data_IF_005858395282
#
_entry.id   IF_005858395282
#
_cell.length_a   1.000
_cell.length_b   1.000
_cell.length_c   1.000
_cell.angle_alpha   90.00
_cell.angle_beta   90.00
_cell.angle_gamma   90.00
#
_symmetry.space_group_name_H-M   'P 1'
#
loop_
_entity.id
_entity.type
_entity.pdbx_description
1 polymer ?
#
# COMPACT_ATOMS: atom_id res chain seq x y z
N UNK A 1 -9.85 17.77 -6.21
CA UNK A 1 -10.02 16.76 -4.65
C UNK A 1 -9.15 16.85 -4.26
N UNK A 2 -8.78 16.61 -3.06
CA UNK A 2 -7.80 16.62 -2.02
C UNK A 2 -7.10 15.45 -1.65
N UNK A 3 -5.97 15.42 -1.70
CA UNK A 3 -5.14 14.17 -1.88
C UNK A 3 -5.20 13.44 -0.42
N UNK A 4 -6.01 12.17 -0.51
CA UNK A 4 -6.01 11.02 1.46
C UNK A 4 -5.03 10.74 1.26
N UNK A 5 -4.38 10.85 2.73
CA UNK A 5 -3.70 10.27 3.00
C UNK A 5 -4.26 8.74 4.28
N UNK A 6 -3.77 7.24 3.89
CA UNK A 6 -4.08 6.06 4.30
C UNK A 6 -3.34 5.52 5.08
N UNK A 7 -3.27 5.06 6.12
CA UNK A 7 -2.44 4.13 7.00
C UNK A 7 -2.87 3.25 6.86
N UNK A 8 -2.39 1.92 6.29
CA UNK A 8 -2.84 0.43 6.51
C UNK A 8 -2.09 -0.52 7.43
N UNK A 9 -2.57 -1.29 8.45
CA UNK A 9 -2.18 -2.00 9.06
C UNK A 9 -2.29 -3.36 8.87
N UNK A 10 -1.35 -4.59 9.08
CA UNK A 10 -2.17 -5.87 8.44
C UNK A 10 -2.05 -5.67 6.67
N UNK A 11 -1.45 -5.44 5.89
CA UNK A 11 -1.13 -5.32 5.06
C UNK A 11 -0.70 -6.60 4.57
N UNK A 12 -0.19 -7.33 5.13
CA UNK A 12 0.60 -8.20 4.91
C UNK A 12 -0.61 -9.84 5.22
N UNK A 13 -1.26 -9.19 5.15
CA UNK A 13 -2.49 -10.56 5.89
C UNK A 13 -3.59 -10.24 4.14
N UNK A 14 -4.35 -11.63 4.21
CA UNK A 14 -5.47 -11.89 3.09
C UNK A 14 -6.18 -10.65 2.65
N UNK A 15 -6.63 -10.19 3.43
CA UNK A 15 -7.94 -8.73 3.40
C UNK A 15 -7.23 -7.83 3.27
N UNK A 16 -5.68 -7.65 3.78
CA UNK A 16 -5.30 -6.33 4.04
C UNK A 16 -4.58 -6.13 2.47
N UNK A 17 -3.79 -7.20 2.13
CA UNK A 17 -3.58 -7.34 0.59
C UNK A 17 -4.24 -6.39 -0.47
N UNK A 18 -5.31 -7.49 -0.26
CA UNK A 18 -6.76 -6.95 -1.28
C UNK A 18 -7.11 -5.76 -1.27
N UNK A 19 -7.34 -5.17 0.03
CA UNK A 19 -7.80 -3.74 0.14
C UNK A 19 -6.71 -2.91 -0.31
N UNK A 20 -5.39 -3.02 -0.34
CA UNK A 20 -4.43 -2.59 -0.39
C UNK A 20 -3.90 -1.93 -2.32
N UNK A 21 -4.52 -3.27 -2.85
CA UNK A 21 -4.55 -3.28 -4.49
C UNK A 21 -5.35 -2.76 -4.70
N UNK A 22 -6.78 -2.69 -4.11
CA UNK A 22 -7.94 -2.22 -4.35
C UNK A 22 -7.40 -0.62 -4.63
N UNK A 23 -7.05 -0.22 -3.50
CA UNK A 23 -6.84 1.44 -2.94
C UNK A 23 -5.60 1.56 -4.48
N UNK A 24 -4.71 0.80 -4.19
CA UNK A 24 -3.73 1.36 -5.34
C UNK A 24 -4.44 1.59 -6.56
N UNK A 25 -5.62 0.53 -7.20
CA UNK A 25 -5.77 0.58 -8.63
C UNK A 25 -6.84 1.59 -8.35
N UNK A 26 -7.87 1.83 -7.69
CA UNK A 26 -9.06 2.70 -7.56
C UNK A 26 -8.82 4.44 -7.71
N UNK A 27 -7.68 3.91 -6.80
CA UNK A 27 -7.35 5.74 -6.08
C UNK A 27 -6.12 6.25 -6.49
N UNK A 28 -6.00 7.65 -6.18
CA UNK A 28 -4.73 8.25 -6.11
C UNK A 28 -4.55 8.78 -4.99
N UNK A 29 -4.74 7.99 -4.03
CA UNK A 29 -4.62 8.11 -2.49
C UNK A 29 -2.76 7.88 -2.19
N UNK A 30 -2.25 8.62 -1.14
CA UNK A 30 -1.11 7.84 -0.78
C UNK A 30 -1.58 6.99 0.54
N UNK A 31 -0.48 6.21 0.38
CA UNK A 31 -0.57 4.71 1.05
C UNK A 31 0.50 4.62 2.19
N UNK A 32 0.39 4.48 3.49
CA UNK A 32 1.24 4.19 4.65
C UNK A 32 1.10 2.80 4.68
N UNK A 33 1.95 1.63 4.66
CA UNK A 33 1.70 0.24 5.15
C UNK A 33 2.69 0.29 6.39
N UNK A 34 1.65 -0.19 7.53
CA UNK A 34 2.71 -0.72 9.03
C UNK A 34 2.52 -1.96 8.96
N UNK A 35 3.70 -2.81 8.34
CA UNK A 35 4.33 -4.06 8.41
C UNK A 35 4.90 -4.70 9.58
N UNK A 36 4.88 -5.77 9.81
CA UNK A 36 5.75 -6.38 11.21
C UNK A 36 7.21 -7.19 10.59
N UNK A 37 6.41 -7.53 9.20
CA UNK A 37 7.86 -8.26 8.46
C UNK A 37 7.77 -7.85 7.17
N UNK A 38 8.33 -7.07 6.42
CA UNK A 38 8.19 -6.43 4.95
C UNK A 38 8.09 -7.27 3.70
N UNK A 39 9.19 -8.47 4.11
CA UNK A 39 9.31 -9.84 3.00
C UNK A 39 8.37 -10.42 2.58
N UNK A 40 6.90 -10.19 3.76
CA UNK A 40 6.00 -11.12 3.46
C UNK A 40 4.79 -9.91 2.51
N UNK A 41 4.79 -9.06 1.95
CA UNK A 41 3.99 -8.38 1.09
C UNK A 41 4.08 -8.04 0.26
N UNK A 42 4.60 -9.08 -0.69
CA UNK A 42 4.53 -9.78 -1.94
C UNK A 42 4.47 -8.88 -3.19
N UNK A 43 5.38 -7.98 -3.34
CA UNK A 43 5.03 -7.44 -4.55
C UNK A 43 3.87 -6.98 -4.83
N UNK A 44 4.01 -5.62 -3.77
CA UNK A 44 2.91 -4.07 -4.04
C UNK A 44 3.88 -3.07 -5.40
N UNK A 45 4.71 -3.92 -6.64
CA UNK A 45 5.37 -3.22 -7.22
C UNK A 45 5.03 -4.29 -8.54
N UNK A 46 4.51 -3.47 -9.79
CA UNK A 46 4.65 -3.65 -11.09
C UNK A 46 3.35 -2.91 -11.71
N UNK A 47 4.27 -2.22 -12.40
CA UNK A 47 3.26 -1.43 -13.52
C UNK A 47 2.02 -0.47 -12.93
N UNK A 48 2.02 0.72 -12.78
CA UNK A 48 1.21 1.50 -13.16
C UNK A 48 2.10 2.87 -14.07
N UNK A 49 2.76 3.20 -15.37
CA UNK A 49 3.45 4.13 -16.19
C UNK A 49 2.96 5.85 -15.93
N UNK A 50 1.70 6.06 -14.99
CA UNK A 50 1.64 7.43 -15.66
C UNK A 50 1.16 8.02 -13.84
N UNK A 51 1.24 7.05 -12.78
CA UNK A 51 1.31 7.76 -11.07
C UNK A 51 1.80 7.30 -10.51
N UNK A 52 2.00 8.20 -9.77
CA UNK A 52 3.78 8.14 -8.80
C UNK A 52 3.36 7.41 -7.47
N UNK A 53 2.38 6.04 -7.38
CA UNK A 53 2.22 5.18 -6.29
C UNK A 53 3.26 5.12 -5.08
N UNK A 54 3.63 6.22 -4.08
CA UNK A 54 4.02 5.97 -3.24
C UNK A 54 3.52 5.33 -2.28
N UNK A 55 3.89 3.85 -1.91
CA UNK A 55 3.29 3.25 -0.86
C UNK A 55 4.65 3.32 -0.16
N UNK A 56 4.84 4.13 1.11
CA UNK A 56 5.42 4.04 1.87
C UNK A 56 5.97 2.73 3.18
N UNK A 57 6.52 2.39 3.16
CA UNK A 57 6.40 0.94 3.99
C UNK A 57 7.16 1.41 5.23
N UNK A 58 6.26 1.00 6.75
CA UNK A 58 6.95 2.05 7.92
C UNK A 58 6.89 0.51 8.17
N UNK A 59 8.37 -0.18 8.61
CA UNK A 59 8.66 -1.21 9.57
C UNK A 59 8.60 -0.83 10.89
N UNK A 60 8.16 -1.56 12.28
CA UNK A 60 7.98 -1.41 13.39
C UNK A 60 9.21 -2.54 14.08
N UNK A 61 10.23 -1.90 14.37
CA UNK A 61 11.46 -2.63 14.70
C UNK A 61 10.70 -3.47 15.94
#
# INVERSE_FOLDING_TARGET
MTLKRILITGASGCIGQYITEALVQETEYELFLLVRNPLKLGFITQDRPSTQSRANQLAKS
#
